data_IF_900560578804
#
_entry.id   IF_900560578804
#
_cell.length_a   1.000
_cell.length_b   1.000
_cell.length_c   1.000
_cell.angle_alpha   90.00
_cell.angle_beta   90.00
_cell.angle_gamma   90.00
#
_symmetry.space_group_name_H-M   'P 1'
#
loop_
_entity.id
_entity.type
_entity.pdbx_description
1 polymer ?
#
# COMPACT_ATOMS: atom_id res chain seq x y z
N UNK A 1 -21.38 -96.50 -18.96
CA UNK A 1 -22.43 -96.66 -17.59
C UNK A 1 -21.38 -96.01 -16.52
N UNK A 2 -21.13 -94.41 -16.65
CA UNK A 2 -22.57 -93.91 -15.64
C UNK A 2 -22.81 -94.27 -14.32
N UNK A 3 -22.69 -92.81 -13.36
CA UNK A 3 -22.81 -91.58 -13.32
C UNK A 3 -22.48 -91.00 -11.58
N UNK A 4 -22.26 -90.18 -11.19
CA UNK A 4 -22.17 -88.91 -9.71
C UNK A 4 -23.51 -89.58 -9.48
N UNK A 5 -23.45 -89.11 -7.51
CA UNK A 5 -24.43 -88.17 -7.16
C UNK A 5 -25.11 -88.84 -5.37
N UNK A 6 -24.51 -87.42 -4.86
CA UNK A 6 -24.85 -86.39 -3.79
C UNK A 6 -24.73 -86.84 -2.21
N UNK A 7 -23.99 -85.32 -1.89
CA UNK A 7 -23.74 -84.47 -1.00
C UNK A 7 -24.96 -84.72 0.24
N UNK A 8 -24.68 -84.76 1.24
CA UNK A 8 -24.62 -83.78 2.64
C UNK A 8 -24.02 -83.40 3.81
N UNK A 9 -22.99 -82.37 3.77
CA UNK A 9 -22.26 -82.18 4.77
C UNK A 9 -22.94 -81.19 5.34
N UNK A 10 -23.20 -81.19 6.86
CA UNK A 10 -23.07 -80.22 7.57
C UNK A 10 -22.13 -79.57 7.93
N UNK A 11 -22.25 -77.58 7.91
CA UNK A 11 -21.36 -76.90 7.95
C UNK A 11 -21.58 -76.49 9.44
N UNK A 12 -20.36 -76.33 10.21
CA UNK A 12 -20.48 -75.52 11.23
C UNK A 12 -20.33 -74.05 11.14
N UNK A 13 -21.42 -73.14 11.68
CA UNK A 13 -20.79 -71.93 11.35
C UNK A 13 -19.78 -71.48 12.06
N UNK A 14 -18.65 -70.19 11.53
CA UNK A 14 -17.71 -69.96 11.95
C UNK A 14 -18.42 -68.81 13.39
N UNK A 15 -17.88 -68.54 14.31
CA UNK A 15 -18.28 -67.30 15.18
C UNK A 15 -17.10 -66.15 15.09
N UNK A 16 -17.75 -65.48 14.52
CA UNK A 16 -17.50 -63.80 14.26
C UNK A 16 -17.18 -63.05 15.34
N UNK A 17 -15.70 -62.89 15.39
CA UNK A 17 -15.25 -61.77 16.66
C UNK A 17 -15.95 -60.99 15.99
N UNK A 18 -16.51 -60.12 17.38
CA UNK A 18 -16.81 -58.63 17.49
C UNK A 18 -15.75 -57.67 16.81
N UNK A 19 -15.99 -57.21 16.00
CA UNK A 19 -14.83 -56.00 15.53
C UNK A 19 -16.00 -54.52 15.07
N UNK A 20 -15.23 -54.05 16.44
CA UNK A 20 -16.02 -52.22 17.05
C UNK A 20 -15.96 -51.84 15.39
N UNK A 21 -17.47 -50.90 15.66
CA UNK A 21 -18.01 -50.62 14.51
C UNK A 21 -16.59 -49.30 14.17
N UNK A 22 -15.92 -49.14 13.05
CA UNK A 22 -15.02 -48.38 12.60
C UNK A 22 -15.71 -46.88 12.49
N UNK A 23 -14.87 -45.82 12.94
CA UNK A 23 -15.52 -44.52 13.05
C UNK A 23 -16.34 -43.93 11.77
N UNK A 24 -17.06 -43.15 12.28
CA UNK A 24 -17.87 -41.54 11.38
C UNK A 24 -17.43 -41.85 10.30
N UNK A 25 -18.04 -41.95 9.24
CA UNK A 25 -18.04 -41.61 7.78
C UNK A 25 -18.93 -40.82 7.73
N UNK A 26 -18.82 -39.47 7.62
CA UNK A 26 -19.87 -38.47 7.32
C UNK A 26 -19.85 -38.57 5.82
N UNK A 27 -20.41 -38.80 5.25
CA UNK A 27 -20.35 -39.00 3.80
C UNK A 27 -20.58 -37.42 3.40
N UNK A 28 -19.67 -37.26 1.65
CA UNK A 28 -19.71 -35.97 1.50
C UNK A 28 -21.20 -35.43 1.00
N UNK A 29 -21.81 -36.10 1.24
CA UNK A 29 -23.50 -35.62 0.90
C UNK A 29 -24.30 -34.96 2.37
N UNK A 30 -23.65 -35.58 3.34
CA UNK A 30 -24.23 -35.40 4.66
C UNK A 30 -23.35 -33.84 5.29
N UNK A 31 -21.80 -33.91 4.91
CA UNK A 31 -20.98 -32.68 4.69
C UNK A 31 -21.71 -31.57 3.72
N UNK A 32 -21.77 -31.83 2.70
CA UNK A 32 -22.48 -30.82 1.68
C UNK A 32 -24.00 -30.36 2.37
N UNK A 33 -24.59 -31.36 2.77
CA UNK A 33 -26.06 -30.91 3.78
C UNK A 33 -26.00 -29.93 4.93
N UNK A 34 -24.65 -30.53 5.60
CA UNK A 34 -24.40 -29.56 6.61
C UNK A 34 -24.18 -28.17 5.92
N UNK A 35 -22.86 -28.15 5.49
CA UNK A 35 -22.48 -26.59 4.80
C UNK A 35 -23.93 -25.97 4.36
N UNK A 36 -24.68 -26.33 3.24
CA UNK A 36 -26.06 -25.72 2.77
C UNK A 36 -26.70 -25.33 3.72
N UNK A 37 -27.45 -26.23 5.11
CA UNK A 37 -27.69 -25.64 6.30
C UNK A 37 -26.93 -24.68 6.84
N UNK A 38 -25.94 -24.95 6.80
CA UNK A 38 -25.29 -23.50 6.98
C UNK A 38 -25.15 -21.59 6.49
N UNK A 39 -24.82 -22.42 5.36
CA UNK A 39 -25.53 -21.36 4.22
C UNK A 39 -26.78 -20.35 4.29
N UNK A 40 -27.68 -21.63 4.42
CA UNK A 40 -29.00 -20.99 4.88
C UNK A 40 -29.47 -20.27 6.17
N UNK A 41 -28.14 -20.22 6.77
CA UNK A 41 -28.35 -19.71 8.35
C UNK A 41 -27.29 -18.85 8.33
N UNK A 42 -26.73 -18.16 7.15
CA UNK A 42 -25.46 -16.88 6.97
C UNK A 42 -26.91 -16.02 6.97
N UNK A 43 -27.35 -15.11 7.59
CA UNK A 43 -27.94 -13.78 7.66
C UNK A 43 -27.53 -12.92 6.45
N UNK A 44 -28.12 -11.97 6.01
CA UNK A 44 -27.53 -11.36 4.67
C UNK A 44 -27.27 -10.13 5.64
N UNK A 45 -27.39 -10.16 6.74
CA UNK A 45 -27.20 -9.04 7.76
C UNK A 45 -25.94 -8.95 8.04
N UNK A 46 -25.36 -10.69 8.00
CA UNK A 46 -23.76 -10.82 8.72
C UNK A 46 -22.56 -10.37 7.64
N UNK A 47 -23.45 -10.56 6.32
CA UNK A 47 -22.46 -9.94 5.09
C UNK A 47 -22.58 -8.72 5.30
N UNK A 48 -23.09 -7.60 5.52
CA UNK A 48 -23.30 -5.89 5.88
C UNK A 48 -21.85 -6.32 6.08
N UNK A 49 -20.75 -5.21 5.40
CA UNK A 49 -19.69 -4.95 6.46
C UNK A 49 -20.25 -3.81 6.84
N UNK A 50 -20.01 -3.91 8.87
CA UNK A 50 -20.07 -3.14 9.81
C UNK A 50 -19.84 -1.87 9.30
N UNK A 51 -20.72 -0.41 9.51
CA UNK A 51 -20.20 0.68 8.82
C UNK A 51 -18.49 0.90 9.44
N UNK A 52 -17.94 1.65 9.22
CA UNK A 52 -16.34 1.55 9.58
C UNK A 52 -16.85 3.41 10.56
N UNK A 53 -16.81 3.09 11.56
CA UNK A 53 -16.90 4.61 12.39
C UNK A 53 -15.16 4.84 12.17
N UNK A 54 -15.27 6.30 11.74
CA UNK A 54 -14.21 7.21 11.34
C UNK A 54 -14.21 8.14 13.19
N UNK A 55 -13.11 7.08 13.66
CA UNK A 55 -12.83 8.30 15.09
C UNK A 55 -12.44 9.66 14.49
N UNK A 56 -11.85 9.81 13.41
CA UNK A 56 -12.08 11.54 12.75
C UNK A 56 -12.88 12.20 12.92
N UNK A 57 -14.24 11.70 12.86
CA UNK A 57 -15.97 12.23 13.08
C UNK A 57 -16.14 12.62 14.58
N UNK A 58 -16.14 11.66 15.55
CA UNK A 58 -17.07 11.49 16.76
C UNK A 58 -15.97 12.12 17.91
N UNK A 59 -14.87 12.79 18.03
CA UNK A 59 -13.68 13.26 18.34
C UNK A 59 -13.60 14.88 18.59
N UNK A 60 -13.88 15.60 19.70
CA UNK A 60 -13.51 16.86 19.87
C UNK A 60 -11.98 17.18 20.11
N UNK A 61 -11.10 17.50 19.15
CA UNK A 61 -9.91 16.92 19.19
C UNK A 61 -8.90 18.05 19.62
N UNK A 62 -8.21 17.86 20.92
CA UNK A 62 -7.26 19.03 21.84
C UNK A 62 -6.49 19.14 20.74
N UNK A 63 -5.06 19.76 20.99
CA UNK A 63 -4.28 20.37 20.52
C UNK A 63 -2.83 19.27 21.40
N UNK A 64 -1.86 18.35 20.77
CA UNK A 64 -1.00 17.66 20.50
C UNK A 64 0.20 18.13 21.39
N UNK A 65 0.02 19.04 22.41
CA UNK A 65 1.31 19.73 22.71
C UNK A 65 2.46 18.61 23.01
N UNK A 66 2.52 17.58 23.20
CA UNK A 66 3.54 16.69 23.30
C UNK A 66 4.30 16.98 21.62
N UNK A 67 3.52 16.95 20.55
CA UNK A 67 4.18 16.89 19.36
C UNK A 67 4.58 18.11 18.95
N UNK A 68 3.58 19.55 19.28
CA UNK A 68 4.03 20.75 19.03
C UNK A 68 5.04 20.99 19.92
N UNK A 69 5.11 20.93 21.27
CA UNK A 69 5.99 21.69 21.79
C UNK A 69 7.91 21.47 21.25
N UNK A 70 8.27 20.20 20.97
CA UNK A 70 9.30 19.56 20.25
C UNK A 70 9.68 20.46 18.96
N UNK A 71 8.31 20.08 18.00
CA UNK A 71 8.47 20.14 16.98
C UNK A 71 8.51 21.94 16.57
N UNK A 72 8.34 22.79 17.37
CA UNK A 72 8.33 24.24 17.69
C UNK A 72 9.74 24.67 18.51
N UNK A 73 10.30 24.19 19.20
CA UNK A 73 11.19 24.24 19.49
C UNK A 73 13.06 23.96 18.71
N UNK A 74 12.38 22.73 17.80
CA UNK A 74 13.62 22.46 16.90
C UNK A 74 13.40 23.92 15.76
N UNK A 75 12.13 23.88 15.46
CA UNK A 75 12.54 24.79 14.09
C UNK A 75 12.90 26.56 14.68
N UNK A 76 12.59 26.42 15.74
CA UNK A 76 12.84 28.17 16.43
C UNK A 76 14.83 28.05 16.53
N UNK A 77 14.91 27.26 17.33
CA UNK A 77 16.48 26.80 17.31
C UNK A 77 17.23 26.75 15.88
N UNK A 78 16.70 26.30 15.12
CA UNK A 78 17.41 26.42 13.64
C UNK A 78 17.04 27.86 12.71
N UNK A 79 15.93 28.34 12.92
CA UNK A 79 15.96 30.01 12.80
C UNK A 79 16.78 30.31 13.41
N UNK A 80 17.00 30.73 14.75
CA UNK A 80 17.83 31.19 15.77
C UNK A 80 19.35 31.00 15.54
N UNK A 81 19.84 29.84 15.06
CA UNK A 81 21.33 29.39 14.77
C UNK A 81 21.31 30.25 13.08
N UNK A 82 20.40 29.90 11.96
CA UNK A 82 20.74 30.47 10.81
C UNK A 82 20.74 32.35 10.88
N UNK A 83 19.95 32.94 11.61
CA UNK A 83 19.95 34.14 11.49
C UNK A 83 21.11 34.21 12.33
N UNK A 84 21.53 33.77 13.57
CA UNK A 84 22.69 34.13 14.60
C UNK A 84 23.90 34.09 14.08
N UNK A 85 24.61 32.89 13.52
CA UNK A 85 25.61 32.57 12.40
C UNK A 85 25.54 32.08 11.50
N UNK A 86 25.62 32.79 10.26
CA UNK A 86 24.92 32.44 8.47
C UNK A 86 25.92 31.74 8.61
N UNK A 87 27.04 32.11 8.21
CA UNK A 87 28.24 31.60 7.80
C UNK A 87 28.48 30.24 8.20
N UNK A 88 28.44 30.10 9.89
CA UNK A 88 28.62 28.83 10.45
C UNK A 88 27.75 27.80 9.89
N UNK A 89 25.84 27.93 9.71
CA UNK A 89 24.69 27.40 9.59
C UNK A 89 24.80 26.85 8.22
N UNK A 90 25.65 27.80 7.03
CA UNK A 90 26.26 27.30 5.87
C UNK A 90 26.90 26.22 5.71
N UNK A 91 28.19 26.24 6.41
CA UNK A 91 29.34 25.42 6.45
C UNK A 91 28.60 24.27 6.89
N UNK A 92 27.90 24.35 7.95
CA UNK A 92 27.24 22.88 8.30
C UNK A 92 26.07 22.13 7.92
N UNK A 93 25.65 22.90 7.65
CA UNK A 93 24.23 22.13 5.99
C UNK A 93 25.09 21.58 4.40
N UNK A 94 26.10 22.11 4.47
CA UNK A 94 26.85 21.99 3.26
C UNK A 94 27.24 20.78 3.69
N UNK A 95 28.33 20.71 5.04
CA UNK A 95 28.88 19.04 5.52
C UNK A 95 27.95 18.14 5.91
N UNK A 96 26.52 18.85 6.29
CA UNK A 96 25.50 17.65 6.53
C UNK A 96 24.85 16.93 5.28
N UNK A 97 24.92 18.09 4.12
CA UNK A 97 23.98 17.87 2.56
C UNK A 97 25.61 15.96 2.12
N UNK A 98 26.57 17.27 1.81
CA UNK A 98 27.59 16.06 1.30
C UNK A 98 27.24 14.59 1.91
N UNK A 99 27.54 15.15 3.45
CA UNK A 99 27.71 13.63 4.23
C UNK A 99 26.45 12.48 3.84
N UNK A 100 25.42 13.30 3.77
CA UNK A 100 24.11 12.20 3.12
C UNK A 100 24.15 12.02 1.66
N UNK A 101 24.64 12.89 0.85
CA UNK A 101 24.57 12.48 -0.78
C UNK A 101 25.77 10.95 -0.69
N UNK A 102 27.16 11.34 0.03
CA UNK A 102 28.19 10.72 -0.20
C UNK A 102 27.53 9.22 0.22
N UNK A 103 27.07 9.03 1.54
CA UNK A 103 26.83 7.71 2.66
C UNK A 103 25.09 7.04 2.20
N UNK A 104 24.06 8.04 1.60
CA UNK A 104 23.04 7.80 1.74
C UNK A 104 22.60 8.05 0.44
N UNK A 105 23.23 8.28 -0.79
CA UNK A 105 22.95 8.40 -1.83
C UNK A 105 22.39 7.48 -2.73
N UNK A 106 23.33 6.24 -2.67
CA UNK A 106 22.20 4.76 -3.29
C UNK A 106 21.61 4.87 -2.57
N UNK A 107 20.64 4.68 -1.37
CA UNK A 107 19.46 4.26 -0.90
C UNK A 107 18.66 5.13 -1.67
N UNK A 108 18.71 7.04 -1.66
CA UNK A 108 18.10 7.75 -2.53
C UNK A 108 17.47 6.91 -4.00
N UNK A 109 18.59 6.78 -4.77
CA UNK A 109 18.46 6.06 -6.24
C UNK A 109 17.87 4.59 -6.04
N UNK A 110 18.07 4.02 -5.46
CA UNK A 110 17.55 2.75 -4.99
C UNK A 110 15.80 2.73 -4.59
N UNK A 111 15.67 3.63 -3.39
CA UNK A 111 14.51 3.38 -2.91
C UNK A 111 13.54 3.94 -3.92
N UNK A 112 14.00 4.96 -4.23
CA UNK A 112 12.80 5.42 -5.45
C UNK A 112 12.56 5.20 -6.93
N UNK A 113 13.25 3.98 -7.23
CA UNK A 113 13.02 3.15 -8.30
C UNK A 113 12.39 2.22 -7.86
N UNK A 114 12.40 1.91 -6.42
CA UNK A 114 11.28 0.26 -6.01
C UNK A 114 10.01 1.32 -5.50
N UNK A 115 9.78 2.51 -5.39
CA UNK A 115 9.09 2.99 -5.16
C UNK A 115 7.75 2.79 -6.06
N UNK A 116 8.41 3.13 -7.30
CA UNK A 116 7.41 3.06 -8.67
C UNK A 116 7.36 1.49 -8.67
N UNK A 117 8.23 0.67 -9.01
CA UNK A 117 8.27 -0.42 -9.12
C UNK A 117 6.98 -1.01 -8.16
N UNK A 118 7.41 -1.03 -6.57
CA UNK A 118 6.22 -1.18 -5.87
C UNK A 118 4.83 -0.61 -6.28
N UNK A 119 4.37 0.49 -6.68
CA UNK A 119 2.98 1.25 -6.82
C UNK A 119 2.57 0.59 -7.65
N UNK A 120 2.98 0.06 -8.68
CA UNK A 120 2.81 -0.22 -9.78
C UNK A 120 2.30 -1.84 -9.97
N UNK A 121 3.25 -2.40 -9.01
CA UNK A 121 2.98 -3.57 -8.64
C UNK A 121 1.59 -4.30 -8.00
N UNK A 122 1.68 -3.22 -6.97
CA UNK A 122 0.03 -2.77 -5.75
C UNK A 122 -1.09 -2.86 -6.79
N UNK A 123 -0.68 -1.33 -7.58
CA UNK A 123 -2.43 -1.37 -8.71
C UNK A 123 -2.31 -2.28 -9.70
N UNK A 124 -2.08 -3.27 -10.16
CA UNK A 124 -1.53 -3.92 -11.00
C UNK A 124 -2.03 -5.53 -10.08
N UNK A 125 -2.03 -5.81 -9.10
CA UNK A 125 -2.42 -6.83 -7.75
C UNK A 125 -3.74 -6.69 -7.90
N UNK A 126 -4.05 -7.90 -7.19
CA UNK A 126 -5.50 -8.63 -6.62
C UNK A 126 -5.82 -6.79 -5.07
N UNK A 127 -4.82 -6.00 -5.05
CA UNK A 127 -4.98 -5.16 -4.08
C UNK A 127 -5.55 -3.97 -4.44
N UNK A 128 -5.32 -3.41 -5.63
CA UNK A 128 -5.54 -2.75 -6.60
C UNK A 128 -6.94 -2.87 -6.84
N UNK A 129 -7.80 -3.78 -6.10
CA UNK A 129 -9.31 -3.66 -6.45
C UNK A 129 -9.96 -3.24 -5.09
N UNK A 130 -9.16 -3.65 -4.51
CA UNK A 130 -9.72 -3.05 -2.77
C UNK A 130 -9.94 -1.58 -2.94
N UNK A 131 -11.72 -1.17 -2.99
CA UNK A 131 -12.13 0.11 -2.07
C UNK A 131 -11.35 0.71 -1.30
N UNK A 132 -10.83 1.64 -0.95
CA UNK A 132 -10.45 2.65 0.08
C UNK A 132 -11.64 3.33 0.99
N UNK A 133 -11.99 2.47 1.76
CA UNK A 133 -13.60 3.09 2.31
C UNK A 133 -14.43 1.94 2.74
N UNK A 134 -15.58 1.61 2.70
CA UNK A 134 -16.77 0.64 2.99
C UNK A 134 -17.00 0.00 1.78
N UNK A 135 -17.28 -1.41 1.45
CA UNK A 135 -17.47 -2.18 0.23
C UNK A 135 -17.83 -1.22 -0.93
N UNK A 136 -19.48 -1.09 -0.43
CA UNK A 136 -20.17 -0.29 -0.79
C UNK A 136 -20.08 1.31 -0.79
N UNK A 137 -19.03 2.24 -0.48
CA UNK A 137 -19.22 3.15 -0.68
C UNK A 137 -18.84 3.68 -2.05
N UNK A 138 -19.42 4.48 -1.99
CA UNK A 138 -19.09 5.50 -3.80
C UNK A 138 -17.84 6.56 -3.60
N UNK A 139 -17.30 6.93 -4.71
CA UNK A 139 -16.50 8.43 -4.49
C UNK A 139 -17.58 9.18 -4.37
N UNK A 140 -16.86 10.30 -3.10
CA UNK A 140 -17.81 11.50 -2.70
C UNK A 140 -17.34 12.74 -4.02
N UNK A 141 -16.31 12.32 -4.62
CA UNK A 141 -16.20 13.65 -6.02
C UNK A 141 -15.93 12.92 -7.10
N UNK A 142 -16.92 13.30 -8.56
CA UNK A 142 -16.38 13.12 -9.48
C UNK A 142 -15.05 13.10 -10.26
N UNK A 143 -14.77 11.99 -10.92
CA UNK A 143 -13.82 11.48 -11.65
C UNK A 143 -12.88 12.51 -11.99
N UNK A 144 -13.79 13.64 -12.79
CA UNK A 144 -13.53 14.75 -13.51
C UNK A 144 -12.54 16.08 -11.90
N UNK A 145 -13.56 16.15 -11.03
CA UNK A 145 -13.14 16.80 -9.84
C UNK A 145 -11.92 16.44 -9.35
N UNK A 146 -11.67 14.80 -8.95
CA UNK A 146 -10.49 14.27 -8.50
C UNK A 146 -9.48 14.10 -9.04
N UNK A 147 -9.02 14.48 -10.87
CA UNK A 147 -8.32 14.78 -11.30
C UNK A 147 -7.54 15.99 -11.64
N UNK A 148 -8.72 17.39 -10.99
CA UNK A 148 -8.39 18.28 -11.10
C UNK A 148 -7.96 18.87 -9.74
N UNK A 149 -7.92 18.46 -8.68
CA UNK A 149 -7.75 18.19 -7.21
C UNK A 149 -6.56 17.91 -7.40
N UNK A 150 -5.87 16.81 -7.72
CA UNK A 150 -4.38 16.25 -7.87
C UNK A 150 -3.63 17.12 -8.67
N UNK A 151 -3.90 17.73 -9.61
CA UNK A 151 -3.52 18.72 -10.48
C UNK A 151 -2.70 20.09 -9.81
N UNK A 152 -3.86 20.65 -8.72
CA UNK A 152 -3.77 22.03 -8.11
C UNK A 152 -3.01 21.39 -6.77
N UNK A 153 -3.26 20.75 -6.51
CA UNK A 153 -2.64 19.95 -5.13
C UNK A 153 -0.59 20.09 -5.48
N UNK A 154 -0.47 18.91 -7.03
CA UNK A 154 0.85 18.97 -7.24
C UNK A 154 1.65 19.61 -8.47
N UNK A 155 1.21 20.54 -8.86
CA UNK A 155 1.81 21.98 -9.62
C UNK A 155 1.78 22.92 -8.78
N UNK A 156 2.94 23.07 -8.00
CA UNK A 156 3.84 23.95 -6.92
C UNK A 156 4.29 24.85 -8.14
N UNK A 157 4.95 25.38 -6.75
CA UNK A 157 5.97 26.54 -7.49
C UNK A 157 7.17 25.45 -8.08
N UNK A 158 7.26 24.08 -7.46
CA UNK A 158 8.22 23.64 -8.22
C UNK A 158 8.24 24.16 -9.81
N UNK A 159 7.48 23.69 -10.27
CA UNK A 159 7.24 23.34 -11.99
C UNK A 159 7.55 24.85 -12.56
N UNK A 160 7.04 26.03 -11.69
CA UNK A 160 7.27 27.63 -12.20
C UNK A 160 8.75 27.67 -11.91
N UNK A 161 9.73 27.61 -11.27
CA UNK A 161 10.74 27.19 -10.76
C UNK A 161 12.02 26.55 -11.74
N UNK A 162 11.25 25.27 -11.72
CA UNK A 162 12.16 24.58 -12.41
C UNK A 162 11.97 24.22 -13.65
N UNK A 163 10.80 24.08 -14.40
CA UNK A 163 9.95 23.85 -15.37
C UNK A 163 10.64 24.31 -16.38
N UNK A 164 11.27 25.09 -16.75
CA UNK A 164 12.13 25.73 -17.57
C UNK A 164 14.10 25.87 -17.66
N UNK A 165 13.73 26.10 -16.09
CA UNK A 165 15.56 26.33 -15.67
C UNK A 165 16.31 24.80 -16.05
N UNK A 166 15.39 23.85 -15.38
CA UNK A 166 16.44 22.60 -15.58
C UNK A 166 16.76 22.07 -16.69
N UNK A 167 15.12 21.86 -17.85
CA UNK A 167 15.89 21.47 -18.83
C UNK A 167 16.83 22.14 -19.78
N UNK A 168 16.83 23.28 -19.60
CA UNK A 168 17.64 24.53 -20.09
C UNK A 168 19.26 24.10 -19.44
N UNK A 169 19.58 23.32 -18.35
CA UNK A 169 20.41 23.60 -17.54
C UNK A 169 20.85 22.17 -18.40
N UNK A 170 20.19 21.04 -17.96
CA UNK A 170 21.07 19.65 -18.90
C UNK A 170 20.92 19.48 -20.31
N UNK A 171 20.21 21.05 -20.98
CA UNK A 171 20.90 21.06 -22.37
C UNK A 171 21.98 21.48 -22.54
N UNK A 172 22.12 22.69 -21.97
CA UNK A 172 23.40 23.70 -21.87
C UNK A 172 24.48 22.62 -21.24
N UNK A 173 24.67 22.72 -20.21
CA UNK A 173 25.52 21.99 -19.67
C UNK A 173 26.14 20.24 -19.47
N UNK A 174 25.06 19.37 -20.04
CA UNK A 174 25.11 18.24 -20.18
C UNK A 174 24.60 17.84 -19.20
N UNK A 175 24.28 16.46 -19.03
CA UNK A 175 23.95 15.33 -17.64
C UNK A 175 25.16 14.55 -17.91
N UNK A 176 25.46 13.92 -16.28
CA UNK A 176 26.82 12.81 -16.47
C UNK A 176 26.33 12.11 -17.74
N UNK A 177 27.85 11.68 -18.22
CA UNK A 177 27.84 10.78 -19.02
C UNK A 177 27.13 11.01 -20.47
N UNK A 178 26.87 12.25 -20.84
CA UNK A 178 26.31 13.03 -22.30
C UNK A 178 26.78 14.22 -22.58
N UNK A 179 26.62 14.72 -23.83
CA UNK A 179 27.35 16.06 -24.21
C UNK A 179 26.38 16.64 -23.78
N UNK A 180 26.52 17.79 -24.07
CA UNK A 180 25.71 19.00 -24.30
C UNK A 180 25.03 19.56 -25.21
N UNK A 181 23.88 20.13 -25.07
CA UNK A 181 23.11 19.72 -26.58
C UNK A 181 22.66 18.98 -26.94
N UNK A 182 21.44 18.11 -26.40
CA UNK A 182 21.12 16.60 -26.32
C UNK A 182 19.47 17.17 -25.58
N UNK A 183 18.81 17.34 -27.02
CA UNK A 183 17.69 17.45 -26.34
C UNK A 183 17.25 16.49 -25.97
N UNK A 184 17.04 15.49 -26.18
CA UNK A 184 16.59 14.13 -25.65
C UNK A 184 16.72 14.30 -24.63
N UNK A 185 17.91 13.77 -23.89
CA UNK A 185 18.82 13.63 -23.06
C UNK A 185 18.62 14.51 -21.94
N UNK A 186 17.93 15.88 -21.95
CA UNK A 186 17.59 16.80 -21.10
C UNK A 186 16.73 16.74 -20.99
N UNK A 187 15.50 16.49 -21.93
CA UNK A 187 14.06 16.53 -21.56
C UNK A 187 13.95 14.84 -20.63
N UNK A 188 14.50 13.94 -21.03
CA UNK A 188 14.66 12.66 -20.36
C UNK A 188 14.81 12.69 -18.76
N UNK A 189 16.23 13.36 -18.23
CA UNK A 189 16.51 13.46 -17.26
C UNK A 189 15.44 14.89 -16.44
N UNK A 190 14.74 15.02 -17.29
CA UNK A 190 13.44 16.46 -16.32
C UNK A 190 12.39 15.54 -16.34
N UNK A 191 11.75 15.19 -17.06
CA UNK A 191 11.02 13.78 -17.24
C UNK A 191 11.21 13.22 -15.94
N UNK A 192 12.64 12.38 -15.48
CA UNK A 192 12.83 11.55 -14.45
C UNK A 192 12.57 11.58 -13.48
N UNK A 193 12.67 13.36 -13.17
CA UNK A 193 12.65 14.09 -11.67
C UNK A 193 11.32 13.78 -11.52
N UNK A 194 10.24 14.80 -12.67
CA UNK A 194 9.27 15.35 -12.21
C UNK A 194 7.76 14.26 -12.74
N UNK A 195 7.98 13.35 -12.98
CA UNK A 195 6.97 12.23 -13.31
C UNK A 195 6.97 10.81 -12.15
N UNK A 196 7.25 9.80 -12.79
CA UNK A 196 6.80 8.73 -11.79
C UNK A 196 7.37 8.44 -10.49
N UNK A 197 8.79 8.62 -10.28
CA UNK A 197 9.44 8.88 -9.12
C UNK A 197 8.83 9.54 -7.78
N UNK A 198 8.73 10.74 -7.87
CA UNK A 198 8.15 11.72 -7.30
C UNK A 198 6.74 11.46 -6.57
N UNK A 199 5.59 11.12 -7.55
CA UNK A 199 4.30 10.84 -7.84
C UNK A 199 4.06 9.42 -7.45
N UNK A 200 4.77 8.36 -7.33
CA UNK A 200 5.13 6.70 -6.62
C UNK A 200 5.44 7.19 -4.74
N UNK A 201 6.02 8.23 -4.68
CA UNK A 201 6.47 8.11 -2.80
C UNK A 201 5.34 8.91 -2.35
N UNK A 202 4.35 9.54 -3.12
CA UNK A 202 2.99 10.39 -2.63
C UNK A 202 1.75 9.41 -3.00
N UNK A 203 1.86 8.61 -3.70
CA UNK A 203 0.89 7.18 -3.79
C UNK A 203 1.08 5.88 -2.63
N UNK A 204 2.03 6.39 -2.43
CA UNK A 204 2.12 5.17 -1.64
C UNK A 204 1.70 5.90 0.15
N UNK A 205 2.42 6.91 0.46
CA UNK A 205 1.99 7.79 1.44
C UNK A 205 0.75 8.05 1.93
N UNK A 206 -0.10 8.17 0.63
CA UNK A 206 -1.16 8.72 0.35
C UNK A 206 -1.99 7.28 0.58
N UNK A 207 -1.67 6.34 0.02
CA UNK A 207 -2.58 4.53 0.25
C UNK A 207 -2.50 4.84 1.50
N UNK A 208 -1.36 4.78 2.57
CA UNK A 208 -0.91 3.98 3.54
C UNK A 208 -1.98 4.90 4.38
N UNK A 209 -2.04 6.11 4.40
CA UNK A 209 -2.78 7.07 5.33
C UNK A 209 -4.16 6.42 4.91
N UNK A 210 -4.55 6.76 3.20
CA UNK A 210 -6.38 6.58 3.21
C UNK A 210 -6.77 4.73 3.36
N UNK A 211 -5.73 4.25 3.37
CA UNK A 211 -6.06 2.60 3.80
C UNK A 211 -6.38 2.75 5.55
N UNK A 212 -5.72 3.36 6.05
CA UNK A 212 -5.06 3.36 7.92
C UNK A 212 -6.88 4.05 7.71
N UNK A 213 -7.03 5.20 7.55
CA UNK A 213 -8.57 5.89 7.46
C UNK A 213 -9.64 5.17 7.44
N UNK A 214 -9.72 5.24 5.96
CA UNK A 214 -10.63 4.56 5.65
C UNK A 214 -11.01 3.56 5.36
N UNK A 215 -10.27 2.89 5.60
CA UNK A 215 -10.94 0.81 5.03
C UNK A 215 -10.36 0.36 6.43
N UNK A 216 -9.79 0.96 7.75
CA UNK A 216 -9.51 0.74 9.12
C UNK A 216 -10.56 1.50 9.71
N UNK A 217 -10.65 2.50 9.92
CA UNK A 217 -11.02 3.61 10.37
C UNK A 217 -9.93 4.05 11.86
N UNK A 218 -9.30 4.10 11.30
CA UNK A 218 -7.89 4.55 12.45
C UNK A 218 -7.71 6.11 11.99
N UNK A 219 -7.17 6.63 13.44
CA UNK A 219 -6.90 8.08 13.05
C UNK A 219 -6.44 8.39 12.27
N UNK A 220 -6.92 9.42 11.08
CA UNK A 220 -5.24 10.10 10.43
C UNK A 220 -4.47 10.94 11.33
N UNK A 221 -3.63 10.40 11.96
CA UNK A 221 -2.35 10.86 12.69
C UNK A 221 -1.40 11.83 11.14
N UNK A 222 -1.37 12.70 11.79
CA UNK A 222 -0.85 14.28 10.75
C UNK A 222 0.14 14.81 11.25
#
# INVERSE_FOLDING_TARGET
MENSENRDTQHTKPEITDTQPAENTTTATSELAALLSEEEHINAADLQEKPVELISETEDQSISWPVVIPAMLLILAIVVWGLGKPANFEATANNMLTWVLTNLGWAFVLFSTIFVIFIIVIAASKFGKIRLGAADEQPEFSNASWIAMMFAAGMGIGLMFYGASEPLAFYRDGVPNHAPHEVGTAMASAMFHWTLHPWAMYAIVGLAIAYSTYRIGRRQLI
#
